data_IF_421446728885
#
_entry.id   IF_421446728885
#
_cell.length_a   1.000
_cell.length_b   1.000
_cell.length_c   1.000
_cell.angle_alpha   90.00
_cell.angle_beta   90.00
_cell.angle_gamma   90.00
#
_symmetry.space_group_name_H-M   'P 1'
#
loop_
_entity.id
_entity.type
_entity.pdbx_description
1 polymer ?
#
# COMPACT_ATOMS: atom_id res chain seq x y z
N UNK A 1 14.43 -5.59 -1.74
CA UNK A 1 12.79 -5.08 -1.54
C UNK A 1 12.66 -4.24 -2.21
N UNK A 2 12.99 -3.02 -2.51
CA UNK A 2 12.79 -1.51 -3.22
C UNK A 2 12.62 -2.05 -4.49
N UNK A 3 14.17 -2.73 -5.38
CA UNK A 3 14.28 -3.60 -6.21
C UNK A 3 13.03 -3.76 -6.86
N UNK A 4 12.68 -4.77 -6.02
CA UNK A 4 11.49 -6.00 -6.47
C UNK A 4 10.57 -5.00 -6.84
N UNK A 5 9.70 -4.30 -5.67
CA UNK A 5 8.55 -3.23 -5.80
C UNK A 5 8.43 -2.75 -6.98
N UNK A 6 10.20 -1.86 -7.51
CA UNK A 6 9.74 -1.07 -8.33
C UNK A 6 9.28 -1.90 -9.80
N UNK A 7 9.95 -3.31 -9.95
CA UNK A 7 10.06 -3.71 -11.27
C UNK A 7 9.01 -4.64 -11.58
N UNK A 8 8.06 -4.95 -10.61
CA UNK A 8 6.38 -5.44 -10.69
C UNK A 8 5.64 -4.43 -11.19
N UNK A 9 5.61 -3.38 -10.71
CA UNK A 9 4.38 -2.55 -11.46
C UNK A 9 3.06 -2.92 -10.81
N UNK A 10 3.11 -3.17 -9.64
CA UNK A 10 1.19 -4.03 -9.05
C UNK A 10 0.20 -3.28 -9.33
N UNK A 11 -0.09 -1.75 -9.91
CA UNK A 11 -0.61 -1.10 -10.75
C UNK A 11 -0.25 -0.57 -12.28
N UNK A 12 -0.72 -0.34 -12.95
CA UNK A 12 -0.47 0.06 -14.30
C UNK A 12 -0.28 1.96 -13.92
N UNK A 13 -0.93 2.35 -12.93
CA UNK A 13 -0.89 3.66 -12.73
C UNK A 13 0.34 4.22 -11.63
N UNK A 14 1.31 3.02 -11.86
CA UNK A 14 2.41 3.38 -10.44
C UNK A 14 3.20 4.24 -10.50
N UNK A 15 3.79 5.49 -9.73
CA UNK A 15 4.59 6.77 -9.95
C UNK A 15 4.83 6.66 -8.86
N UNK A 16 6.35 6.67 -8.85
CA UNK A 16 7.65 7.06 -7.63
C UNK A 16 7.53 8.41 -7.80
N UNK A 17 7.15 9.31 -6.86
CA UNK A 17 6.97 10.64 -6.52
C UNK A 17 8.39 10.88 -6.06
N UNK A 18 9.36 9.82 -5.09
CA UNK A 18 9.89 10.64 -4.10
C UNK A 18 10.84 9.11 -3.58
N UNK A 19 12.35 9.68 -3.61
CA UNK A 19 13.17 8.45 -3.27
C UNK A 19 13.51 9.19 -1.90
N UNK A 20 13.32 8.93 -0.42
CA UNK A 20 13.73 8.96 0.30
C UNK A 20 15.52 8.82 0.81
N UNK A 21 16.14 10.00 1.29
CA UNK A 21 17.84 9.17 1.89
C UNK A 21 17.62 7.67 2.23
N UNK A 22 16.82 7.54 3.06
CA UNK A 22 17.27 6.04 4.56
C UNK A 22 16.62 5.26 2.63
N UNK A 23 16.51 5.04 1.48
CA UNK A 23 16.35 4.14 1.22
C UNK A 23 14.59 4.00 0.67
N UNK A 24 13.40 4.38 1.27
CA UNK A 24 12.12 4.18 0.83
C UNK A 24 11.60 5.11 -0.01
N UNK A 25 10.51 4.97 -0.78
CA UNK A 25 9.92 5.41 -1.99
C UNK A 25 8.27 5.99 -1.15
N UNK A 26 8.01 6.77 -1.90
CA UNK A 26 6.87 7.55 -1.58
C UNK A 26 6.34 6.87 -3.50
N UNK A 27 4.92 6.49 -3.26
CA UNK A 27 4.40 5.75 -4.56
C UNK A 27 3.27 6.18 -4.69
N UNK A 28 2.78 6.89 -5.58
CA UNK A 28 1.03 7.72 -5.71
C UNK A 28 0.74 6.19 -7.23
N UNK A 29 -0.63 6.35 -7.04
CA UNK A 29 -1.42 5.18 -7.64
C UNK A 29 -2.68 6.19 -8.09
N UNK A 30 -3.23 6.05 -9.38
CA UNK A 30 -4.58 6.23 -9.81
C UNK A 30 -5.59 5.08 -10.06
N UNK A 31 -6.09 4.98 -9.65
CA UNK A 31 -7.42 3.23 -8.82
C UNK A 31 -8.72 4.26 -9.22
N UNK A 32 -9.49 2.76 -10.32
CA UNK A 32 -10.81 3.28 -10.07
C UNK A 32 -11.41 2.81 -8.96
N UNK A 33 -10.84 2.16 -8.00
CA UNK A 33 -11.46 1.49 -6.67
C UNK A 33 -10.50 1.29 -5.86
N UNK A 34 -10.83 1.69 -4.48
CA UNK A 34 -9.42 1.43 -3.60
C UNK A 34 -9.40 0.18 -3.31
N UNK A 35 -10.49 -1.22 -3.26
CA UNK A 35 -9.99 -2.72 -3.65
C UNK A 35 -8.42 -3.04 -4.16
N UNK A 36 -8.65 -1.86 -5.70
CA UNK A 36 -7.57 -2.52 -5.66
C UNK A 36 -6.07 -2.57 -5.45
N UNK A 37 -6.20 -1.22 -4.48
CA UNK A 37 -4.38 -1.36 -3.52
C UNK A 37 -5.43 -1.92 -1.93
N UNK A 38 -6.16 -2.44 -1.81
CA UNK A 38 -6.11 -3.52 -0.09
C UNK A 38 -5.61 -4.27 0.09
N UNK A 39 -5.53 -5.13 -1.49
CA UNK A 39 -4.67 -6.32 -1.70
C UNK A 39 -3.15 -6.19 -1.03
N UNK A 40 -2.76 -5.62 -2.32
CA UNK A 40 -1.44 -4.46 -2.60
C UNK A 40 -0.54 -4.19 -1.02
N UNK A 41 -1.59 -3.41 -0.02
CA UNK A 41 -1.40 -2.98 0.77
C UNK A 41 -1.11 -4.38 1.57
N UNK A 42 -2.19 -5.25 1.90
CA UNK A 42 -2.05 -6.30 2.71
C UNK A 42 -0.89 -7.04 2.70
N UNK A 43 -0.35 -7.66 1.31
CA UNK A 43 0.81 -8.31 0.95
C UNK A 43 1.88 -7.77 1.44
N UNK A 44 2.04 -6.35 1.15
CA UNK A 44 3.12 -5.80 1.84
C UNK A 44 3.48 -5.03 3.54
N UNK A 45 2.58 -5.36 4.14
CA UNK A 45 2.58 -5.23 5.68
C UNK A 45 3.77 -5.92 6.32
N UNK A 46 4.52 -5.68 6.86
CA UNK A 46 4.39 -4.83 7.52
C UNK A 46 5.09 -3.28 6.65
N UNK A 47 6.21 -3.59 5.39
CA UNK A 47 6.72 -2.55 5.18
C UNK A 47 6.23 -1.23 3.82
N UNK A 48 4.73 -0.98 4.08
CA UNK A 48 3.95 -0.07 3.77
C UNK A 48 3.69 0.84 4.68
N UNK A 49 3.07 2.23 4.53
CA UNK A 49 2.55 2.77 5.58
C UNK A 49 1.61 3.65 4.34
N UNK A 50 0.55 3.98 5.00
CA UNK A 50 -0.48 4.94 3.98
C UNK A 50 -0.31 6.12 4.43
N UNK A 51 -0.22 7.08 3.30
CA UNK A 51 0.33 8.55 3.56
C UNK A 51 -1.23 9.11 3.55
N UNK A 52 -1.75 8.52 2.08
CA UNK A 52 -3.16 9.71 2.06
C UNK A 52 -3.97 8.75 1.11
N UNK A 53 -5.55 8.87 0.76
CA UNK A 53 -6.20 9.42 1.89
C UNK A 53 -6.55 8.97 2.83
N UNK A 54 -6.74 10.02 4.26
CA UNK A 54 -7.17 9.40 5.32
C UNK A 54 -8.51 8.17 5.58
N UNK A 55 -9.17 8.67 4.57
CA UNK A 55 -10.37 7.72 4.92
C UNK A 55 -9.84 6.00 4.13
N UNK A 56 -8.63 5.98 3.33
CA UNK A 56 -8.47 4.55 3.31
C UNK A 56 -7.48 4.22 4.23
N UNK A 57 -6.82 4.49 4.91
CA UNK A 57 -6.01 4.49 6.05
C UNK A 57 -6.80 3.89 7.19
N UNK A 58 -7.70 4.49 7.53
CA UNK A 58 -8.96 4.03 8.37
C UNK A 58 -9.59 3.01 8.23
N UNK A 59 -9.91 2.87 6.92
CA UNK A 59 -10.83 1.57 6.20
C UNK A 59 -9.80 0.24 6.15
N UNK A 60 -8.65 0.72 6.08
CA UNK A 60 -7.39 -0.67 5.74
C UNK A 60 -6.98 -1.02 7.68
N UNK A 61 -7.11 -0.25 8.47
CA UNK A 61 -7.07 -0.49 9.99
C UNK A 61 -8.34 -1.30 10.40
N UNK A 62 -8.89 -0.90 9.87
CA UNK A 62 -10.66 -1.84 10.19
C UNK A 62 -10.78 -3.28 9.33
N UNK A 63 -10.14 -3.10 8.38
CA UNK A 63 -10.11 -4.77 7.32
C UNK A 63 -8.92 -5.14 8.06
N UNK A 64 -8.03 -4.88 8.53
CA UNK A 64 -6.94 -5.83 9.48
C UNK A 64 -7.61 -5.85 10.86
N UNK A 65 -7.90 -5.25 11.52
CA UNK A 65 -8.53 -5.77 12.88
C UNK A 65 -9.59 -6.93 12.95
N UNK A 66 -10.46 -6.77 11.85
CA UNK A 66 -11.50 -8.24 11.48
C UNK A 66 -10.96 -9.18 11.08
N UNK A 67 -9.71 -9.26 9.76
CA UNK A 67 -8.78 -10.37 9.79
C UNK A 67 -8.00 -10.57 11.17
N UNK A 68 -7.63 -10.14 11.61
CA UNK A 68 -6.90 -10.37 12.91
C UNK A 68 -8.10 -11.15 13.86
N UNK A 69 -8.91 -10.59 13.80
CA UNK A 69 -9.95 -10.64 14.59
C UNK A 69 -10.38 -12.51 14.56
N UNK A 70 -11.08 -12.31 12.97
CA UNK A 70 -11.31 -14.44 12.27
C UNK A 70 -10.55 -15.11 12.36
N UNK A 71 -8.83 -14.48 12.65
CA UNK A 71 -8.27 -15.85 12.96
C UNK A 71 -7.74 -16.26 14.38
N UNK A 72 -8.69 -15.72 15.13
CA UNK A 72 -8.72 -16.47 16.49
C UNK A 72 -9.98 -17.12 16.84
#
# INVERSE_FOLDING_TARGET
MRRFFLFKKYLSSQEVVQTFDNGDIEVHYTVSSLHELEELVIKWLPQINIISPQGFKKMMKRTLKEKLASLN
#
